data_IF_135683489426
#
_entry.id   IF_135683489426
#
_cell.length_a   1.000
_cell.length_b   1.000
_cell.length_c   1.000
_cell.angle_alpha   90.00
_cell.angle_beta   90.00
_cell.angle_gamma   90.00
#
_symmetry.space_group_name_H-M   'P 1'
#
loop_
_entity.id
_entity.type
_entity.pdbx_description
1 polymer ?
#
# COMPACT_ATOMS: atom_id res chain seq x y z
N UNK A 1 7.92 82.82 58.17
CA UNK A 1 6.38 82.24 57.31
C UNK A 1 6.46 82.42 56.19
N UNK A 2 6.79 80.86 55.28
CA UNK A 2 6.09 80.80 53.42
C UNK A 2 7.81 80.65 52.84
N UNK A 3 7.73 79.13 52.79
CA UNK A 3 7.90 78.45 51.87
C UNK A 3 8.43 78.88 50.83
N UNK A 4 9.71 78.64 50.28
CA UNK A 4 10.00 78.74 48.57
C UNK A 4 10.36 77.16 48.51
N UNK A 5 9.50 76.90 47.34
CA UNK A 5 9.72 75.46 46.89
C UNK A 5 10.34 75.18 45.63
N UNK A 6 11.27 74.35 46.07
CA UNK A 6 12.09 74.09 45.01
C UNK A 6 11.64 72.69 44.50
N UNK A 7 11.22 72.63 43.33
CA UNK A 7 10.62 71.43 42.47
C UNK A 7 11.78 71.05 41.64
N UNK A 8 13.02 69.71 41.68
CA UNK A 8 13.76 69.65 41.49
C UNK A 8 13.29 69.17 39.78
N UNK A 9 14.04 69.23 38.43
CA UNK A 9 13.85 68.01 37.44
C UNK A 9 12.93 67.05 36.99
N UNK A 10 12.03 66.94 36.33
CA UNK A 10 11.41 65.96 35.73
C UNK A 10 12.43 65.74 34.62
N UNK A 11 13.97 64.58 34.84
CA UNK A 11 14.06 64.20 33.39
C UNK A 11 13.26 63.40 32.36
N UNK A 12 13.43 63.73 30.91
CA UNK A 12 12.40 63.20 29.76
C UNK A 12 12.76 61.33 30.47
N UNK A 13 11.16 60.77 30.14
CA UNK A 13 11.80 59.19 30.01
C UNK A 13 11.99 58.80 28.75
N UNK A 14 13.21 58.56 28.50
CA UNK A 14 13.71 57.53 27.17
C UNK A 14 12.69 57.03 26.68
N UNK A 15 11.93 57.63 25.35
CA UNK A 15 11.40 56.68 25.07
C UNK A 15 12.25 55.32 24.53
N UNK A 16 11.36 54.43 24.85
CA UNK A 16 12.35 53.01 24.20
C UNK A 16 11.97 53.17 22.79
N UNK A 17 12.98 52.44 22.10
CA UNK A 17 12.98 52.59 20.61
C UNK A 17 11.80 52.02 19.73
N UNK A 18 10.89 52.38 19.61
CA UNK A 18 9.13 52.16 18.45
C UNK A 18 10.03 51.22 17.46
N UNK A 19 10.26 49.66 17.53
CA UNK A 19 10.99 48.90 16.34
C UNK A 19 9.89 48.72 15.44
N UNK A 20 9.67 49.13 14.11
CA UNK A 20 8.45 49.20 13.39
C UNK A 20 8.80 47.63 12.88
N UNK A 21 8.02 46.71 12.47
CA UNK A 21 7.67 45.83 12.59
C UNK A 21 8.30 45.17 10.94
N UNK A 22 8.23 46.13 10.94
CA UNK A 22 8.67 45.95 8.94
C UNK A 22 9.80 47.12 8.46
N UNK A 23 11.18 46.95 9.13
CA UNK A 23 12.26 47.30 9.10
C UNK A 23 13.56 46.47 7.87
N UNK A 24 13.59 47.00 6.59
CA UNK A 24 14.07 45.95 5.74
C UNK A 24 15.34 45.79 5.41
N UNK A 25 15.97 46.13 6.81
CA UNK A 25 16.99 45.12 7.20
C UNK A 25 16.99 44.83 8.59
N UNK A 26 16.25 44.35 9.29
CA UNK A 26 16.29 43.91 10.69
C UNK A 26 16.57 42.31 10.95
N UNK A 27 17.44 41.63 11.84
CA UNK A 27 16.99 40.26 12.17
C UNK A 27 15.71 39.66 12.34
N UNK A 28 15.31 39.37 10.62
CA UNK A 28 13.88 38.75 11.20
C UNK A 28 13.97 37.04 11.16
N UNK A 29 14.11 37.04 12.71
CA UNK A 29 13.47 35.46 13.09
C UNK A 29 14.84 34.62 13.53
N UNK A 30 14.83 33.77 14.49
CA UNK A 30 15.87 33.01 15.55
C UNK A 30 17.11 32.48 14.57
N UNK A 31 17.89 32.80 15.14
CA UNK A 31 19.08 32.14 14.52
C UNK A 31 19.49 31.39 14.36
N UNK A 32 20.24 30.76 13.33
CA UNK A 32 20.66 29.23 12.70
C UNK A 32 20.49 28.75 13.94
N UNK A 33 21.43 28.81 14.91
CA UNK A 33 22.06 27.84 16.27
C UNK A 33 20.66 27.75 16.81
N UNK A 34 19.53 28.38 17.11
CA UNK A 34 18.15 28.38 17.76
C UNK A 34 17.46 27.42 16.84
N UNK A 35 17.52 27.67 15.69
CA UNK A 35 16.20 26.79 15.42
C UNK A 35 17.18 25.81 15.13
N UNK A 36 18.48 25.39 15.20
CA UNK A 36 19.14 23.45 15.55
C UNK A 36 19.14 23.06 16.66
N UNK A 37 18.94 24.06 17.68
CA UNK A 37 18.98 23.62 18.90
C UNK A 37 17.12 23.07 19.33
N UNK A 38 16.30 23.90 18.87
CA UNK A 38 14.70 23.47 19.00
C UNK A 38 14.74 22.35 18.02
N UNK A 39 15.47 21.81 16.50
CA UNK A 39 15.25 20.98 15.74
C UNK A 39 14.54 19.26 16.63
N UNK A 40 13.78 19.14 16.27
CA UNK A 40 13.29 17.60 16.91
C UNK A 40 13.93 16.60 15.72
N UNK A 41 15.19 15.57 16.50
CA UNK A 41 15.56 14.47 15.66
C UNK A 41 14.75 13.56 15.40
N UNK A 42 14.82 12.82 14.45
CA UNK A 42 13.82 11.43 14.38
C UNK A 42 14.84 10.14 14.31
N UNK A 43 14.07 9.42 14.94
CA UNK A 43 14.88 7.92 15.53
C UNK A 43 15.19 7.35 14.11
N UNK A 44 16.46 6.77 13.55
CA UNK A 44 16.85 5.88 13.40
C UNK A 44 16.38 4.62 12.56
N UNK A 45 15.75 3.84 13.53
CA UNK A 45 15.72 2.87 14.09
C UNK A 45 14.52 2.94 13.84
N UNK A 46 13.28 2.54 13.42
CA UNK A 46 11.49 2.15 13.50
C UNK A 46 11.57 1.40 15.32
N UNK A 47 10.62 2.15 15.57
CA UNK A 47 10.24 2.03 17.00
C UNK A 47 9.57 -0.16 17.20
N UNK A 48 9.21 -0.41 16.24
CA UNK A 48 9.18 -1.61 16.55
C UNK A 48 9.91 -2.83 15.53
N UNK A 49 11.19 -2.19 15.25
CA UNK A 49 12.44 -2.91 15.34
C UNK A 49 12.90 -3.27 16.31
N UNK A 50 12.96 -1.90 17.65
CA UNK A 50 13.62 -2.03 18.65
C UNK A 50 12.82 -2.67 19.96
N UNK A 51 11.96 -3.06 19.99
CA UNK A 51 11.10 -3.44 20.65
C UNK A 51 10.61 -5.24 20.55
N UNK A 52 11.21 -6.04 21.10
CA UNK A 52 11.21 -7.90 21.24
C UNK A 52 9.46 -7.73 21.00
N UNK A 53 8.72 -7.04 21.97
CA UNK A 53 6.98 -7.20 21.93
C UNK A 53 6.80 -7.24 20.67
N UNK A 54 6.90 -5.53 20.20
CA UNK A 54 6.29 -5.30 18.74
C UNK A 54 6.88 -5.94 17.99
N UNK A 55 8.15 -6.40 17.82
CA UNK A 55 8.71 -7.70 16.90
C UNK A 55 8.03 -8.88 16.54
N UNK A 56 7.50 -9.33 17.69
CA UNK A 56 7.11 -10.50 18.10
C UNK A 56 5.57 -10.44 17.74
N UNK A 57 5.18 -9.61 18.00
CA UNK A 57 3.50 -8.87 17.45
C UNK A 57 3.34 -9.19 15.54
N UNK A 58 4.52 -8.35 15.14
CA UNK A 58 4.42 -8.50 13.92
C UNK A 58 4.82 -9.34 13.15
N UNK A 59 5.50 -10.28 13.89
CA UNK A 59 5.87 -12.15 13.52
C UNK A 59 4.98 -12.89 13.58
N UNK A 60 4.02 -13.08 14.39
CA UNK A 60 2.53 -13.85 14.74
C UNK A 60 1.82 -13.11 13.87
N UNK A 61 1.85 -12.48 13.23
CA UNK A 61 0.89 -11.95 11.95
C UNK A 61 1.09 -13.11 10.67
N UNK A 62 2.48 -12.52 10.97
CA UNK A 62 2.91 -13.57 9.31
C UNK A 62 2.87 -14.74 9.29
N UNK A 63 3.10 -15.37 10.51
CA UNK A 63 3.09 -16.85 10.89
C UNK A 63 1.57 -17.34 10.47
N UNK A 64 0.48 -16.46 11.03
CA UNK A 64 -0.12 -16.77 11.13
C UNK A 64 -0.99 -16.92 9.41
N UNK A 65 -1.03 -15.77 9.11
CA UNK A 65 -1.13 -15.89 7.50
C UNK A 65 -0.64 -17.05 6.76
N UNK A 66 0.53 -17.37 7.25
CA UNK A 66 1.21 -18.20 6.11
C UNK A 66 0.54 -19.12 6.25
N UNK A 67 0.35 -19.80 8.20
CA UNK A 67 0.01 -20.75 8.20
C UNK A 67 -1.40 -20.92 7.69
N UNK A 68 -2.51 -20.33 7.67
CA UNK A 68 -3.36 -20.23 7.29
C UNK A 68 -3.45 -20.46 5.45
N UNK A 69 -2.68 -19.74 5.02
CA UNK A 69 -2.62 -19.99 3.07
C UNK A 69 -2.22 -21.24 3.03
N UNK A 70 -1.19 -21.91 3.60
CA UNK A 70 -1.06 -23.50 3.76
C UNK A 70 -1.79 -24.36 3.67
N UNK A 71 -2.42 -24.20 5.27
CA UNK A 71 -3.55 -24.86 5.13
C UNK A 71 -5.13 -24.95 3.91
N UNK A 72 -5.24 -23.64 3.77
CA UNK A 72 -5.94 -23.49 3.22
C UNK A 72 -5.88 -24.30 1.42
N UNK A 73 -4.88 -24.05 1.23
CA UNK A 73 -4.20 -24.71 -0.25
C UNK A 73 -3.74 -26.25 0.03
N UNK A 74 -3.39 -26.96 1.38
CA UNK A 74 -3.45 -28.58 1.60
C UNK A 74 -4.43 -29.03 1.73
N UNK A 75 -5.45 -28.58 1.92
CA UNK A 75 -6.79 -29.20 2.14
C UNK A 75 -7.29 -29.37 0.51
N UNK A 76 -7.17 -28.24 -0.16
CA UNK A 76 -7.73 -28.03 -1.54
C UNK A 76 -6.31 -28.58 -2.57
N UNK A 77 -5.42 -29.17 -2.24
CA UNK A 77 -4.40 -30.02 -3.10
C UNK A 77 -4.75 -31.07 -4.06
N UNK A 78 -5.80 -31.91 -3.46
CA UNK A 78 -6.53 -33.04 -3.70
C UNK A 78 -7.61 -32.43 -4.70
N UNK A 79 -8.29 -31.46 -4.59
CA UNK A 79 -9.17 -31.41 -5.72
C UNK A 79 -8.46 -30.72 -7.03
N UNK A 80 -7.30 -29.62 -6.80
CA UNK A 80 -6.61 -28.97 -7.38
C UNK A 80 -6.06 -30.24 -8.64
N UNK A 81 -4.90 -31.31 -7.87
CA UNK A 81 -4.66 -31.99 -8.34
C UNK A 81 -5.86 -33.03 -9.58
N UNK A 82 -7.01 -33.15 -9.29
CA UNK A 82 -8.07 -33.57 -9.99
C UNK A 82 -8.69 -32.28 -10.74
N UNK A 83 -9.23 -31.45 -10.98
CA UNK A 83 -8.98 -30.54 -11.89
C UNK A 83 -8.07 -30.20 -12.87
N UNK A 84 -6.41 -30.55 -12.73
CA UNK A 84 -5.40 -30.48 -13.75
C UNK A 84 -5.79 -31.82 -14.34
N UNK A 85 -5.80 -33.01 -13.89
CA UNK A 85 -5.82 -34.14 -14.65
C UNK A 85 -7.40 -34.46 -15.28
N UNK A 86 -8.50 -33.41 -15.51
CA UNK A 86 -9.22 -33.43 -15.87
C UNK A 86 -9.08 -32.53 -17.10
N UNK A 87 -8.14 -31.57 -17.03
CA UNK A 87 -7.55 -30.76 -17.92
C UNK A 87 -6.39 -30.99 -18.61
N UNK A 88 -5.86 -32.17 -18.32
CA UNK A 88 -4.38 -32.94 -19.16
C UNK A 88 -4.74 -33.16 -20.71
N UNK A 89 -6.08 -33.78 -20.71
CA UNK A 89 -6.01 -33.47 -22.42
C UNK A 89 -6.36 -32.66 -23.32
N UNK A 90 -6.98 -31.35 -22.87
CA UNK A 90 -6.88 -30.41 -23.63
C UNK A 90 -6.04 -29.72 -23.57
N UNK A 91 -4.48 -29.90 -22.88
CA UNK A 91 -3.71 -29.19 -22.69
C UNK A 91 -2.80 -29.76 -23.84
N UNK A 92 -3.18 -31.28 -24.24
CA UNK A 92 -2.22 -32.06 -24.86
C UNK A 92 -2.81 -31.91 -26.06
N UNK A 93 -4.05 -31.66 -26.12
CA UNK A 93 -4.67 -30.99 -27.56
C UNK A 93 -4.05 -29.76 -27.91
N UNK A 94 -3.97 -28.26 -27.40
CA UNK A 94 -3.08 -27.44 -27.48
C UNK A 94 -1.56 -27.75 -27.52
N UNK A 95 -1.04 -28.22 -26.85
CA UNK A 95 0.49 -28.14 -27.26
C UNK A 95 0.84 -29.18 -28.59
N UNK A 96 -0.28 -30.12 -29.04
CA UNK A 96 0.11 -30.73 -30.55
C UNK A 96 -0.45 -29.92 -31.34
N UNK A 97 -1.88 -29.41 -31.34
CA UNK A 97 -2.76 -28.21 -32.07
C UNK A 97 -1.34 -27.04 -32.30
N UNK A 98 -0.94 -26.92 -31.84
CA UNK A 98 0.00 -25.88 -31.56
C UNK A 98 1.40 -26.02 -32.07
N UNK A 99 1.97 -26.96 -31.91
CA UNK A 99 3.24 -27.47 -32.89
C UNK A 99 3.33 -27.79 -34.09
N UNK A 100 1.86 -28.60 -34.46
CA UNK A 100 1.21 -28.86 -35.95
C UNK A 100 1.12 -27.26 -36.81
N UNK A 101 0.41 -26.48 -36.26
CA UNK A 101 0.26 -25.06 -36.42
C UNK A 101 1.79 -24.37 -36.83
N UNK A 102 2.47 -24.31 -35.88
CA UNK A 102 3.63 -23.52 -35.94
C UNK A 102 4.40 -24.54 -36.83
N UNK A 103 4.60 -25.41 -36.90
CA UNK A 103 5.70 -26.34 -38.00
C UNK A 103 4.58 -26.07 -39.30
N UNK A 104 3.69 -25.42 -39.94
CA UNK A 104 3.21 -25.33 -41.01
C UNK A 104 3.50 -23.51 -41.23
N UNK A 105 3.60 -23.03 -40.30
CA UNK A 105 3.86 -21.67 -40.20
C UNK A 105 2.10 -20.86 -40.45
N UNK A 106 1.11 -21.30 -40.11
CA UNK A 106 -0.51 -21.04 -39.98
C UNK A 106 0.06 -20.13 -39.41
N UNK A 107 0.52 -19.21 -38.70
CA UNK A 107 0.40 -17.62 -38.43
C UNK A 107 0.82 -16.43 -39.22
N UNK A 108 0.92 -17.24 -40.51
CA UNK A 108 1.75 -16.00 -41.84
C UNK A 108 0.93 -16.32 -42.68
N UNK A 109 -0.41 -17.51 -42.57
CA UNK A 109 -1.49 -17.44 -43.81
C UNK A 109 -2.18 -16.62 -44.23
N UNK A 110 -2.73 -15.58 -43.12
CA UNK A 110 -3.51 -14.31 -42.97
C UNK A 110 -2.46 -13.49 -44.30
N UNK A 111 -1.60 -13.58 -43.94
CA UNK A 111 -0.74 -12.72 -44.66
C UNK A 111 -0.33 -12.75 -46.16
N UNK A 112 -0.12 -13.73 -46.88
CA UNK A 112 0.27 -14.59 -47.78
C UNK A 112 -1.40 -14.65 -48.49
N UNK A 113 -2.52 -14.98 -47.52
CA UNK A 113 -3.45 -14.32 -48.52
C UNK A 113 -3.87 -13.10 -48.99
N UNK A 114 -3.76 -12.28 -48.15
CA UNK A 114 -3.84 -10.83 -48.25
C UNK A 114 -3.05 -10.31 -49.70
N UNK A 115 -1.67 -10.43 -49.13
CA UNK A 115 -1.03 -10.10 -51.14
C UNK A 115 -1.45 -11.12 -52.12
N UNK A 116 -2.09 -12.45 -52.16
CA UNK A 116 -2.66 -12.90 -52.82
C UNK A 116 -4.19 -12.39 -53.70
N UNK A 117 -4.62 -11.68 -52.63
CA UNK A 117 -6.08 -10.96 -53.22
C UNK A 117 -6.13 -10.04 -53.67
N UNK A 118 -4.68 -9.26 -53.07
CA UNK A 118 -4.06 -7.85 -53.91
C UNK A 118 -3.50 -8.24 -55.37
N UNK A 119 -3.23 -9.48 -55.79
CA UNK A 119 -2.41 -9.52 -56.65
C UNK A 119 -1.29 -9.38 -56.91
N UNK A 120 -0.99 -9.00 -55.30
CA UNK A 120 0.79 -8.37 -55.41
C UNK A 120 1.99 -9.54 -55.14
N UNK A 121 2.14 -9.94 -56.89
CA UNK A 121 2.73 -11.26 -57.16
C UNK A 121 4.30 -10.99 -56.13
N UNK A 122 5.01 -9.78 -55.90
CA UNK A 122 6.19 -9.50 -55.45
C UNK A 122 6.29 -10.31 -53.92
N UNK A 123 5.31 -9.27 -53.20
CA UNK A 123 4.95 -9.96 -51.89
C UNK A 123 4.52 -11.17 -51.54
N UNK A 124 3.55 -11.44 -52.22
CA UNK A 124 3.45 -13.03 -52.29
C UNK A 124 4.78 -14.07 -52.34
N UNK A 125 5.66 -14.07 -53.44
CA UNK A 125 6.63 -14.40 -53.46
C UNK A 125 7.96 -14.24 -52.41
N UNK A 126 8.18 -13.28 -51.76
CA UNK A 126 9.17 -12.62 -50.72
C UNK A 126 8.36 -13.48 -49.21
N UNK A 127 7.18 -13.63 -49.54
CA UNK A 127 6.33 -14.31 -47.72
C UNK A 127 6.68 -15.10 -48.55
N UNK A 128 6.27 -16.58 -49.27
CA UNK A 128 6.43 -17.47 -49.75
C UNK A 128 7.50 -18.40 -49.30
N UNK A 129 8.54 -17.39 -49.73
CA UNK A 129 10.30 -17.73 -49.45
C UNK A 129 10.48 -17.78 -48.18
N UNK A 130 10.07 -16.89 -47.35
CA UNK A 130 10.80 -17.10 -45.96
C UNK A 130 10.06 -17.82 -45.42
N UNK A 131 8.15 -18.19 -45.50
CA UNK A 131 7.34 -19.66 -45.42
C UNK A 131 8.55 -20.58 -45.18
N UNK A 132 8.72 -21.24 -46.53
CA UNK A 132 9.90 -22.31 -47.00
C UNK A 132 11.31 -22.13 -45.68
N UNK A 133 11.53 -21.50 -45.88
CA UNK A 133 12.84 -21.41 -44.86
C UNK A 133 12.70 -22.27 -43.75
N UNK A 134 11.34 -20.70 -42.93
CA UNK A 134 11.08 -21.18 -41.80
C UNK A 134 10.25 -22.50 -41.59
N UNK A 135 9.52 -23.68 -42.61
CA UNK A 135 8.95 -25.03 -42.28
C UNK A 135 9.67 -25.70 -42.50
N UNK A 136 11.14 -25.70 -43.40
CA UNK A 136 12.21 -26.40 -43.48
C UNK A 136 12.49 -26.57 -42.35
N UNK A 137 13.41 -25.78 -41.72
CA UNK A 137 14.04 -25.33 -40.37
C UNK A 137 13.01 -26.15 -39.26
N UNK A 138 12.00 -25.81 -39.05
CA UNK A 138 10.89 -26.16 -38.36
C UNK A 138 10.56 -27.81 -37.86
N UNK A 139 10.64 -28.20 -39.53
CA UNK A 139 10.60 -29.84 -39.88
C UNK A 139 11.49 -30.90 -39.52
N UNK A 140 12.85 -30.21 -39.21
CA UNK A 140 13.89 -30.95 -39.00
C UNK A 140 14.11 -31.03 -37.43
N UNK A 141 13.64 -29.72 -36.95
CA UNK A 141 12.73 -29.38 -35.16
C UNK A 141 11.71 -30.22 -34.85
N UNK A 142 10.42 -30.62 -35.52
CA UNK A 142 9.54 -31.63 -35.28
C UNK A 142 10.38 -33.09 -35.38
N UNK A 143 10.99 -33.43 -36.67
CA UNK A 143 11.62 -34.68 -36.60
C UNK A 143 11.87 -35.15 -36.13
N UNK A 144 13.22 -33.93 -35.09
CA UNK A 144 14.07 -34.37 -34.12
C UNK A 144 13.52 -34.38 -32.82
N UNK A 145 12.79 -33.83 -32.56
CA UNK A 145 11.40 -33.60 -31.34
C UNK A 145 10.75 -35.42 -31.43
N UNK A 146 10.10 -36.02 -32.79
CA UNK A 146 9.67 -36.79 -32.68
C UNK A 146 10.07 -37.95 -32.30
N UNK A 147 11.46 -38.41 -32.81
CA UNK A 147 12.41 -39.27 -32.37
C UNK A 147 13.08 -39.22 -30.82
N UNK A 148 13.31 -38.39 -30.41
CA UNK A 148 13.86 -37.93 -29.11
C UNK A 148 12.88 -37.90 -27.84
N UNK A 149 11.63 -37.74 -28.18
CA UNK A 149 10.69 -37.36 -27.21
C UNK A 149 10.40 -38.76 -26.82
N UNK A 150 9.86 -39.69 -27.58
CA UNK A 150 9.80 -41.13 -27.28
C UNK A 150 10.74 -42.04 -26.94
N UNK A 151 12.28 -41.53 -27.21
CA UNK A 151 13.37 -42.37 -26.78
C UNK A 151 13.57 -42.03 -25.59
N UNK A 152 13.76 -40.76 -24.90
CA UNK A 152 13.51 -40.31 -23.82
C UNK A 152 12.52 -41.28 -22.63
N UNK A 153 11.34 -41.16 -22.82
CA UNK A 153 10.08 -41.89 -22.74
C UNK A 153 10.80 -43.31 -22.29
N UNK A 154 10.64 -44.24 -23.34
CA UNK A 154 11.04 -45.31 -23.43
C UNK A 154 12.14 -45.49 -22.44
N UNK A 155 13.27 -45.05 -22.14
CA UNK A 155 14.85 -44.96 -21.80
C UNK A 155 14.01 -44.39 -20.29
N UNK A 156 13.44 -43.56 -20.17
CA UNK A 156 12.46 -43.48 -18.56
C UNK A 156 12.07 -44.63 -17.74
N UNK A 157 10.91 -45.16 -18.81
CA UNK A 157 10.61 -45.98 -18.39
C UNK A 157 10.99 -47.72 -18.15
N UNK A 158 11.72 -47.55 -18.90
CA UNK A 158 13.16 -49.31 -18.88
C UNK A 158 13.91 -49.02 -17.68
N UNK A 159 14.16 -47.48 -17.51
CA UNK A 159 15.31 -47.13 -16.69
C UNK A 159 15.66 -46.47 -15.35
N UNK A 160 14.05 -45.79 -14.82
CA UNK A 160 14.17 -45.03 -14.13
C UNK A 160 13.15 -46.00 -12.90
N UNK A 161 13.34 -45.53 -11.64
CA UNK A 161 12.91 -46.61 -10.64
C UNK A 161 11.61 -46.07 -10.62
N UNK A 162 10.55 -46.72 -9.63
CA UNK A 162 8.78 -46.70 -9.98
C UNK A 162 8.80 -44.89 -9.24
N UNK A 163 9.36 -44.81 -8.43
CA UNK A 163 9.00 -43.47 -7.45
C UNK A 163 9.49 -42.07 -8.48
N UNK A 164 10.90 -42.22 -9.36
CA UNK A 164 10.59 -41.24 -10.46
C UNK A 164 9.60 -41.35 -11.34
N UNK A 165 9.55 -42.30 -11.99
CA UNK A 165 8.24 -42.70 -12.77
C UNK A 165 7.02 -41.74 -12.25
N UNK A 166 6.77 -42.33 -11.30
CA UNK A 166 5.16 -41.81 -10.56
C UNK A 166 5.41 -40.34 -10.36
N UNK A 167 6.67 -39.78 -9.69
CA UNK A 167 6.55 -38.18 -10.14
C UNK A 167 6.76 -37.50 -11.11
N UNK A 168 7.57 -38.00 -12.78
CA UNK A 168 7.28 -37.76 -14.09
C UNK A 168 5.87 -37.52 -14.57
N UNK A 169 4.83 -38.99 -14.11
CA UNK A 169 3.83 -38.54 -14.37
C UNK A 169 3.33 -37.69 -13.60
N UNK A 170 3.29 -37.51 -12.83
CA UNK A 170 2.24 -36.33 -11.91
C UNK A 170 2.45 -34.93 -12.65
N UNK A 171 3.77 -35.18 -12.88
CA UNK A 171 4.95 -33.81 -13.00
C UNK A 171 3.87 -33.56 -14.85
N UNK A 172 3.90 -34.28 -15.45
CA UNK A 172 3.47 -34.15 -16.62
C UNK A 172 2.31 -34.09 -17.59
N UNK A 173 1.26 -34.75 -16.15
CA UNK A 173 -0.01 -34.37 -15.98
C UNK A 173 -0.39 -33.03 -15.52
N UNK A 174 0.05 -32.81 -14.18
CA UNK A 174 0.11 -31.08 -13.54
C UNK A 174 0.74 -30.07 -14.57
N UNK A 175 1.58 -30.27 -15.46
CA UNK A 175 1.93 -29.23 -16.39
C UNK A 175 1.12 -29.14 -17.79
N UNK A 176 0.70 -30.35 -18.06
CA UNK A 176 -0.43 -30.58 -19.32
C UNK A 176 -2.01 -29.80 -18.79
N UNK A 177 -2.66 -30.09 -17.66
CA UNK A 177 -3.54 -29.63 -16.94
C UNK A 177 -3.19 -28.52 -17.02
N UNK A 178 -2.25 -27.31 -16.65
CA UNK A 178 -2.07 -26.09 -16.61
C UNK A 178 -1.91 -25.74 -17.69
N UNK A 179 -1.70 -26.26 -19.49
CA UNK A 179 -1.45 -25.80 -20.50
C UNK A 179 -3.11 -25.85 -21.34
N UNK A 180 -4.03 -27.02 -20.32
CA UNK A 180 -5.17 -26.94 -20.61
C UNK A 180 -6.29 -25.96 -19.55
N UNK A 181 -5.80 -25.23 -19.13
CA UNK A 181 -6.57 -24.19 -18.12
C UNK A 181 -6.80 -23.27 -19.43
N UNK A 182 -8.18 -23.00 -19.10
CA UNK A 182 -8.85 -21.54 -19.68
C UNK A 182 -8.32 -19.93 -19.12
N UNK A 183 -8.12 -19.33 -19.66
CA UNK A 183 -7.41 -17.91 -18.74
C UNK A 183 -8.31 -17.11 -17.98
N UNK A 184 -10.16 -17.43 -17.77
CA UNK A 184 -10.74 -17.12 -16.81
C UNK A 184 -11.08 -17.76 -15.69
N UNK A 185 -10.94 -19.58 -15.63
CA UNK A 185 -11.28 -20.16 -14.73
C UNK A 185 -9.86 -20.94 -13.74
N UNK A 186 -9.05 -20.02 -13.21
CA UNK A 186 -7.57 -20.54 -12.78
C UNK A 186 -7.91 -21.59 -12.33
N UNK A 187 -7.04 -22.85 -11.39
CA UNK A 187 -7.48 -23.63 -10.89
C UNK A 187 -6.88 -23.22 -8.90
N UNK A 188 -6.01 -22.28 -9.04
CA UNK A 188 -5.91 -21.44 -7.91
C UNK A 188 -6.32 -20.31 -7.80
N UNK A 189 -7.25 -20.18 -6.88
CA UNK A 189 -8.00 -18.96 -6.79
C UNK A 189 -7.18 -18.33 -5.16
N UNK A 190 -7.05 -16.84 -5.30
CA UNK A 190 -6.66 -15.63 -4.45
C UNK A 190 -7.16 -16.57 -2.23
N UNK A 191 -6.23 -16.93 -1.80
CA UNK A 191 -6.57 -17.28 -0.36
C UNK A 191 -7.20 -16.36 0.57
N UNK A 192 -6.63 -15.32 0.21
CA UNK A 192 -6.62 -13.88 0.93
C UNK A 192 -6.97 -12.67 0.55
N UNK A 193 -8.10 -12.24 0.20
CA UNK A 193 -7.97 -11.14 -0.03
C UNK A 193 -7.44 -9.45 0.96
N UNK A 194 -6.24 -9.43 0.39
CA UNK A 194 -5.71 -8.51 1.62
C UNK A 194 -6.55 -6.92 0.92
N UNK A 195 -7.57 -6.53 2.00
CA UNK A 195 -8.43 -5.19 1.70
C UNK A 195 -7.10 -4.39 1.80
N UNK A 196 -6.52 -3.80 0.33
CA UNK A 196 -6.27 -2.64 -0.35
C UNK A 196 -6.34 -1.15 0.38
N UNK A 197 -6.20 -1.50 1.90
CA UNK A 197 -5.83 -0.14 2.99
C UNK A 197 -4.80 0.61 2.02
N UNK A 198 -5.24 1.63 0.46
CA UNK A 198 -4.15 2.50 -0.05
C UNK A 198 -3.55 2.91 1.34
N UNK A 199 -2.26 3.34 1.11
CA UNK A 199 -1.33 3.73 1.72
C UNK A 199 -2.05 5.73 2.08
N UNK A 200 -2.06 5.77 2.93
CA UNK A 200 -1.98 7.16 3.19
C UNK A 200 -1.48 8.30 2.25
N UNK A 201 -1.65 8.91 1.27
CA UNK A 201 -0.60 9.89 0.73
C UNK A 201 -1.29 11.21 0.90
N UNK A 202 -0.10 12.66 0.49
CA UNK A 202 -0.20 13.28 0.43
C UNK A 202 -1.00 13.75 -0.16
N UNK A 203 -1.19 13.53 -1.59
CA UNK A 203 -2.02 13.73 -2.36
C UNK A 203 -3.61 13.57 -1.99
N UNK A 204 -4.09 11.71 -1.66
CA UNK A 204 -4.98 11.62 -1.10
C UNK A 204 -5.45 12.22 0.28
N UNK A 205 -4.94 13.00 0.61
CA UNK A 205 -5.41 14.13 1.68
C UNK A 205 -5.79 15.15 1.16
N UNK A 206 -4.56 15.64 1.01
CA UNK A 206 -5.40 16.94 -0.08
C UNK A 206 -6.83 17.17 -0.79
N UNK A 207 -6.88 15.96 -1.47
CA UNK A 207 -7.88 15.38 -2.74
C UNK A 207 -9.15 14.84 -1.36
N UNK A 208 -8.68 14.66 -0.70
CA UNK A 208 -9.88 14.67 0.28
C UNK A 208 -10.49 16.23 1.04
N UNK A 209 -9.46 17.06 1.47
CA UNK A 209 -9.88 17.74 1.62
C UNK A 209 -10.65 19.09 1.20
N UNK A 210 -10.37 18.47 -0.20
CA UNK A 210 -10.59 19.79 -1.47
C UNK A 210 -11.77 19.42 -1.78
N UNK A 211 -12.14 17.90 -1.20
CA UNK A 211 -13.75 17.24 -1.19
C UNK A 211 -15.07 17.93 0.11
N UNK A 212 -14.40 18.77 1.03
CA UNK A 212 -15.41 18.95 2.31
C UNK A 212 -15.99 20.13 1.82
N UNK A 213 -15.44 20.82 0.58
CA UNK A 213 -16.60 22.28 -0.09
C UNK A 213 -16.09 23.11 1.12
N UNK A 214 -14.69 23.40 1.74
CA UNK A 214 -14.56 24.15 2.75
C UNK A 214 -14.11 25.46 1.48
N UNK A 215 -14.25 26.88 1.20
CA UNK A 215 -14.25 27.56 0.52
C UNK A 215 -12.75 28.15 0.30
N UNK A 216 -12.25 28.45 1.59
CA UNK A 216 -10.88 29.01 1.89
C UNK A 216 -9.69 27.86 1.45
N UNK A 217 -10.23 26.48 1.35
CA UNK A 217 -9.10 25.51 1.29
C UNK A 217 -9.64 25.00 -0.46
N UNK A 218 -10.66 25.33 -1.02
CA UNK A 218 -10.84 24.81 -2.55
C UNK A 218 -10.00 26.18 -3.28
N UNK A 219 -9.89 27.79 -2.90
CA UNK A 219 -9.26 28.83 -3.22
C UNK A 219 -7.88 28.45 -3.29
N UNK A 220 -7.52 28.06 -2.08
CA UNK A 220 -6.07 27.36 -1.80
C UNK A 220 -5.55 26.89 -2.99
N UNK A 221 -6.15 25.69 -2.78
CA UNK A 221 -5.94 24.94 -3.96
C UNK A 221 -5.85 25.04 -5.54
N UNK A 222 -6.86 25.83 -5.79
CA UNK A 222 -7.02 26.49 -7.26
C UNK A 222 -6.04 27.49 -7.43
N UNK A 223 -5.97 28.09 -6.80
CA UNK A 223 -4.19 29.03 -7.19
C UNK A 223 -2.93 28.34 -7.11
N UNK A 224 -2.78 27.20 -6.82
CA UNK A 224 -1.96 26.15 -7.40
C UNK A 224 -1.10 26.31 -5.67
N UNK A 225 -1.55 26.58 -4.47
CA UNK A 225 -1.19 26.45 -3.51
C UNK A 225 -1.28 25.09 -2.84
N UNK A 226 -0.03 24.88 -2.09
CA UNK A 226 -0.65 23.12 -1.37
C UNK A 226 -1.82 22.83 -0.35
N UNK A 227 -3.05 24.01 -0.37
CA UNK A 227 -4.44 24.01 0.43
C UNK A 227 -4.22 23.37 1.98
N UNK A 228 -3.27 22.51 2.37
CA UNK A 228 -2.48 22.17 3.51
C UNK A 228 -0.92 21.67 3.93
N UNK A 229 -0.79 22.47 4.19
CA UNK A 229 0.90 22.53 4.39
C UNK A 229 1.48 20.97 5.70
N UNK A 230 1.78 20.31 5.03
CA UNK A 230 2.54 19.15 5.87
C UNK A 230 3.49 19.86 6.68
N UNK A 231 3.20 19.61 7.80
CA UNK A 231 4.58 20.03 9.21
C UNK A 231 5.22 19.09 9.66
N UNK A 232 4.37 17.74 9.23
CA UNK A 232 5.46 16.30 9.56
C UNK A 232 4.94 14.78 8.32
N UNK A 233 6.09 14.38 7.98
CA UNK A 233 5.56 13.70 6.61
C UNK A 233 4.67 12.46 7.19
N UNK A 234 3.78 12.09 6.42
CA UNK A 234 2.94 11.20 7.10
C UNK A 234 3.86 9.96 7.46
N UNK A 235 3.46 9.19 8.94
CA UNK A 235 4.13 7.64 9.15
C UNK A 235 2.71 7.12 9.80
N UNK A 236 3.52 6.06 10.20
CA UNK A 236 2.64 4.82 10.76
C UNK A 236 2.46 5.16 12.55
N UNK A 237 1.04 5.35 12.93
CA UNK A 237 1.17 5.52 14.12
C UNK A 237 0.00 4.61 14.90
N UNK A 238 -0.06 3.87 15.33
CA UNK A 238 -0.49 2.62 16.00
C UNK A 238 -0.72 1.45 14.56
N UNK A 239 -2.21 1.39 14.83
CA UNK A 239 -3.02 0.62 13.74
C UNK A 239 -3.52 1.75 12.28
N UNK A 240 -2.96 3.00 12.11
CA UNK A 240 -3.15 3.84 11.48
C UNK A 240 -1.94 4.14 10.76
N UNK A 241 -2.29 5.18 10.26
CA UNK A 241 -1.71 6.87 9.56
C UNK A 241 -1.77 8.08 10.00
N UNK A 242 -0.67 8.84 10.78
CA UNK A 242 -0.87 10.21 11.04
C UNK A 242 -0.70 11.05 9.85
N UNK A 243 -1.11 12.09 10.08
CA UNK A 243 -0.45 13.13 8.61
C UNK A 243 -1.14 14.52 9.69
N UNK A 244 -0.21 15.26 9.91
CA UNK A 244 -0.20 16.48 11.07
C UNK A 244 0.36 17.57 9.67
N UNK A 245 -0.25 18.81 9.78
CA UNK A 245 -0.04 20.06 9.08
C UNK A 245 -1.00 21.15 9.42
N UNK A 246 -0.44 22.67 8.70
CA UNK A 246 -1.58 23.54 8.31
C UNK A 246 -2.61 23.34 7.80
N UNK A 247 -3.41 23.78 8.40
CA UNK A 247 -4.87 24.63 7.03
C UNK A 247 -4.71 25.87 6.58
N UNK A 248 -5.12 26.45 5.33
CA UNK A 248 -5.30 27.51 5.14
C UNK A 248 -5.79 28.72 5.97
N UNK A 249 -5.19 29.61 5.85
CA UNK A 249 -5.88 31.17 6.96
C UNK A 249 -6.91 31.30 7.24
N UNK A 250 -7.74 31.37 8.13
CA UNK A 250 -9.22 31.27 8.16
C UNK A 250 -10.02 30.07 8.34
N UNK A 251 -9.34 28.86 7.90
CA UNK A 251 -10.16 27.65 8.68
C UNK A 251 -9.62 27.26 9.54
N UNK A 252 -10.25 26.74 10.32
CA UNK A 252 -10.17 25.84 11.76
C UNK A 252 -10.22 24.20 11.68
N UNK A 253 -9.51 24.07 12.69
CA UNK A 253 -9.70 22.58 12.62
C UNK A 253 -11.43 21.83 13.00
N UNK A 254 -12.35 22.41 13.79
CA UNK A 254 -13.11 22.79 14.40
C UNK A 254 -14.24 22.42 12.44
N UNK A 255 -13.77 23.41 11.48
CA UNK A 255 -14.69 22.74 10.75
C UNK A 255 -14.41 21.69 9.84
N UNK A 256 -13.04 20.93 9.71
CA UNK A 256 -13.21 19.67 9.22
C UNK A 256 -13.53 18.72 9.80
N UNK A 257 -13.02 19.12 11.34
CA UNK A 257 -14.29 18.00 12.54
C UNK A 257 -15.75 18.28 12.27
N UNK A 258 -16.62 19.10 11.99
CA UNK A 258 -17.94 19.32 11.57
C UNK A 258 -18.23 18.53 10.17
N UNK A 259 -17.29 18.58 9.45
CA UNK A 259 -17.41 17.80 7.96
C UNK A 259 -16.79 16.26 7.89
N UNK A 260 -16.78 15.52 9.22
CA UNK A 260 -15.48 14.32 9.24
C UNK A 260 -16.66 13.30 8.18
N UNK A 261 -17.62 13.00 7.79
CA UNK A 261 -18.20 12.37 7.55
C UNK A 261 -17.64 12.64 6.09
N UNK A 262 -17.51 13.77 5.08
CA UNK A 262 -17.70 13.98 3.94
C UNK A 262 -15.91 13.95 3.72
N UNK A 263 -15.03 13.79 5.08
CA UNK A 263 -14.17 13.59 4.86
C UNK A 263 -13.55 12.06 5.02
N UNK A 264 -13.99 11.18 5.62
CA UNK A 264 -14.10 9.99 5.15
C UNK A 264 -14.82 9.79 3.62
N UNK A 265 -15.91 9.94 3.06
CA UNK A 265 -15.78 9.78 1.73
C UNK A 265 -14.69 10.30 1.09
N UNK A 266 -14.31 11.42 0.95
CA UNK A 266 -13.22 11.99 0.16
C UNK A 266 -11.84 10.96 0.68
N UNK A 267 -11.61 10.38 1.67
CA UNK A 267 -10.37 9.70 1.79
C UNK A 267 -10.92 7.79 1.66
N UNK A 268 -12.39 7.81 0.69
CA UNK A 268 -12.28 6.39 0.93
C UNK A 268 -12.74 4.85 1.78
N UNK A 269 -12.70 5.58 2.55
CA UNK A 269 -12.88 4.89 4.54
C UNK A 269 -14.24 5.00 5.38
N UNK A 270 -14.38 4.06 5.95
CA UNK A 270 -15.31 3.85 6.98
C UNK A 270 -14.92 5.39 7.92
N UNK A 271 -16.46 5.77 8.34
CA UNK A 271 -16.59 6.77 9.33
C UNK A 271 -15.05 6.93 10.42
N UNK A 272 -15.56 5.10 11.17
CA UNK A 272 -14.45 4.81 12.19
C UNK A 272 -13.44 4.97 12.10
N UNK A 273 -12.51 5.38 10.78
CA UNK A 273 -11.28 5.00 10.08
C UNK A 273 -10.69 6.69 10.68
N UNK A 274 -11.50 7.51 10.52
CA UNK A 274 -11.47 9.38 10.28
C UNK A 274 -11.59 9.83 11.60
N UNK A 275 -10.44 10.21 11.80
CA UNK A 275 -10.43 10.94 13.39
C UNK A 275 -9.02 12.67 13.26
N UNK A 276 -10.41 13.43 12.98
CA UNK A 276 -9.47 14.87 12.88
C UNK A 276 -9.30 15.52 14.02
N UNK A 277 -8.13 15.78 14.80
CA UNK A 277 -8.25 16.46 16.05
C UNK A 277 -7.23 17.70 16.06
N UNK A 278 -7.77 18.34 16.80
CA UNK A 278 -6.79 19.77 17.44
C UNK A 278 -5.43 19.43 17.98
N UNK A 279 -4.58 19.60 17.88
CA UNK A 279 -3.31 19.62 18.59
C UNK A 279 -3.77 21.09 19.74
N UNK A 280 -3.61 20.40 21.12
CA UNK A 280 -3.35 21.24 22.20
C UNK A 280 -2.04 22.12 22.24
N UNK A 281 -2.32 23.47 22.30
CA UNK A 281 -1.52 24.52 22.72
C UNK A 281 -0.58 24.65 21.11
N UNK A 282 -1.10 24.34 20.14
CA UNK A 282 -0.74 24.98 18.94
C UNK A 282 -1.87 25.87 18.31
N UNK A 283 -1.96 26.93 17.27
CA UNK A 283 -2.75 27.56 16.41
C UNK A 283 -4.01 26.70 15.90
N UNK A 284 -5.52 27.45 16.17
CA UNK A 284 -6.59 26.76 15.80
C UNK A 284 -6.38 25.75 14.07
N UNK A 285 -5.12 26.68 13.38
CA UNK A 285 -5.61 25.99 11.90
C UNK A 285 -4.80 24.58 11.63
N UNK A 286 -3.68 24.17 12.70
CA UNK A 286 -3.11 22.91 12.81
C UNK A 286 -4.08 21.68 13.16
N UNK A 287 -4.35 21.06 12.34
CA UNK A 287 -4.93 19.98 11.74
C UNK A 287 -3.84 18.57 12.26
N UNK A 288 -4.19 17.52 13.07
CA UNK A 288 -3.60 16.46 13.25
C UNK A 288 -4.67 15.39 12.63
N UNK A 289 -4.86 14.86 11.60
CA UNK A 289 -5.38 13.73 11.03
C UNK A 289 -4.92 12.31 11.30
N UNK A 290 -5.94 11.93 12.17
CA UNK A 290 -5.46 9.99 12.31
C UNK A 290 -6.33 9.57 11.31
N UNK A 291 -5.66 8.33 10.64
CA UNK A 291 -6.67 7.32 9.90
C UNK A 291 -6.20 5.94 10.07
N UNK A 292 -7.32 5.88 10.64
CA UNK A 292 -7.16 3.92 10.83
C UNK A 292 -7.29 3.43 9.80
N UNK A 293 -6.53 1.72 9.82
CA UNK A 293 -6.40 0.35 8.54
C UNK A 293 -7.52 -0.12 8.68
N UNK A 294 -8.10 0.43 10.07
CA UNK A 294 -9.44 -0.80 9.84
C UNK A 294 -10.90 0.50 10.67
N UNK A 295 -11.94 -0.13 10.79
CA UNK A 295 -13.02 0.69 11.40
C UNK A 295 -12.38 0.34 12.74
N UNK A 296 -13.20 1.10 13.86
CA UNK A 296 -12.91 1.14 15.76
C UNK A 296 -13.55 0.50 16.06
N UNK A 297 -15.28 0.04 15.22
CA UNK A 297 -16.34 -1.13 15.53
C UNK A 297 -15.40 -2.37 15.34
N UNK A 298 -14.95 -2.39 13.85
CA UNK A 298 -13.98 -3.94 14.04
C UNK A 298 -13.05 -4.14 14.32
N UNK A 299 -12.03 -3.56 15.16
CA UNK A 299 -10.98 -3.85 15.78
C UNK A 299 -11.25 -4.45 17.18
N UNK A 300 -10.20 -5.56 17.30
CA UNK A 300 -10.29 -5.98 18.61
C UNK A 300 -9.55 -5.35 19.83
N UNK A 301 -10.12 -5.24 20.82
CA UNK A 301 -9.70 -4.15 22.28
C UNK A 301 -8.84 -5.12 22.23
N UNK A 302 -7.59 -4.78 23.08
CA UNK A 302 -6.52 -5.60 23.62
C UNK A 302 -7.61 -5.76 25.17
N UNK A 303 -6.16 -7.19 25.74
CA UNK A 303 -6.85 -7.40 26.97
C UNK A 303 -6.54 -6.27 28.02
N UNK A 304 -7.83 -5.96 28.72
CA UNK A 304 -7.84 -5.17 29.36
C UNK A 304 -6.83 -5.33 30.68
N UNK A 305 -5.73 -4.78 31.37
CA UNK A 305 -4.61 -5.07 31.98
C UNK A 305 -5.10 -5.19 33.33
N UNK A 306 -6.34 -4.33 33.81
CA UNK A 306 -7.13 -4.96 35.30
C UNK A 306 -7.73 -6.29 35.05
N UNK A 307 -8.24 -6.68 33.99
CA UNK A 307 -8.74 -8.56 33.84
C UNK A 307 -8.19 -9.10 35.24
N UNK A 308 -7.11 -9.25 35.09
CA UNK A 308 -5.93 -9.80 36.21
C UNK A 308 -6.46 -9.57 37.68
N UNK A 309 -6.46 -10.33 38.41
CA UNK A 309 -6.72 -10.26 39.71
C UNK A 309 -5.92 -10.39 40.50
N UNK A 310 -5.53 -8.83 40.61
CA UNK A 310 -4.32 -8.04 41.47
C UNK A 310 -4.74 -6.86 42.51
N UNK A 311 -4.08 -6.76 43.68
CA UNK A 311 -4.70 -5.16 44.39
C UNK A 311 -4.18 -4.51 43.55
N UNK A 312 -5.18 -3.33 43.61
CA UNK A 312 -5.08 -2.02 42.56
C UNK A 312 -5.10 -0.79 43.35
N UNK A 313 -4.17 0.11 43.09
CA UNK A 313 -3.95 1.34 43.83
C UNK A 313 -4.85 2.47 42.73
N UNK A 314 -5.84 2.91 43.59
CA UNK A 314 -6.67 3.70 42.59
C UNK A 314 -6.14 5.42 42.84
N UNK A 315 -5.27 5.37 43.59
CA UNK A 315 -4.26 6.80 43.50
C UNK A 315 -3.21 6.97 42.58
N UNK A 316 -2.83 5.79 41.89
CA UNK A 316 -1.80 5.65 40.95
C UNK A 316 -2.90 5.50 39.54
N UNK A 317 -2.12 5.94 38.30
CA UNK A 317 -2.66 6.12 36.96
C UNK A 317 -2.87 4.80 36.11
N UNK A 318 -4.31 4.57 36.11
CA UNK A 318 -4.60 2.95 35.89
C UNK A 318 -5.09 2.72 34.70
N UNK A 319 -5.20 2.04 33.90
CA UNK A 319 -5.46 1.75 32.78
C UNK A 319 -7.06 1.54 32.82
N UNK A 320 -7.48 2.75 32.34
CA UNK A 320 -9.06 2.56 31.99
C UNK A 320 -9.83 2.12 30.86
N UNK A 321 -9.59 2.65 29.52
CA UNK A 321 -9.75 2.19 28.18
C UNK A 321 -8.98 2.76 27.54
N UNK A 322 -8.92 2.37 25.68
CA UNK A 322 -7.87 2.50 25.13
C UNK A 322 -8.27 3.97 23.67
N UNK A 323 -7.70 4.51 23.70
CA UNK A 323 -8.22 5.79 22.92
C UNK A 323 -8.05 5.36 20.87
N UNK A 324 -8.49 5.75 20.23
CA UNK A 324 -8.51 5.24 18.57
C UNK A 324 -7.48 4.77 17.89
N UNK A 325 -6.50 5.24 18.95
CA UNK A 325 -5.11 4.88 17.96
C UNK A 325 -4.61 3.52 18.88
N UNK A 326 -5.55 2.82 20.28
CA UNK A 326 -5.28 1.70 20.58
C UNK A 326 -3.97 1.92 21.95
N UNK A 327 -3.92 3.38 22.06
CA UNK A 327 -3.00 3.40 23.78
C UNK A 327 -3.69 3.84 24.93
N UNK A 328 -3.27 3.21 25.91
CA UNK A 328 -4.73 3.18 27.27
C UNK A 328 -4.65 4.44 27.65
N UNK A 329 -5.77 5.20 27.62
CA UNK A 329 -6.37 6.33 28.69
C UNK A 329 -5.95 5.85 29.94
N UNK A 330 -5.38 6.69 30.71
CA UNK A 330 -5.28 6.62 32.00
C UNK A 330 -5.83 7.28 32.93
N UNK A 331 -6.19 6.70 33.94
CA UNK A 331 -7.03 7.80 34.86
C UNK A 331 -6.95 7.74 36.12
N UNK A 332 -7.09 8.25 37.05
CA UNK A 332 -6.46 8.51 38.71
C UNK A 332 -7.61 9.06 39.68
N UNK A 333 -8.26 8.85 40.57
CA UNK A 333 -8.71 9.68 41.31
C UNK A 333 -8.36 11.18 42.36
N UNK A 334 -7.13 11.85 41.41
CA UNK A 334 -6.46 12.44 41.74
C UNK A 334 -6.47 13.63 40.90
#
# INVERSE_FOLDING_TARGET
MNHDKQDPGGAPLASAPVVTVDAPRGPSGPGLVDRVRGAKRRPVVPAWARSRREFGAAGKGVVAYAGHVSAYHAVRTPWYACRLTLRAPRGVARVVGGSLRWLVDAEGEPLRQAAATREDIEEYLKLSRQRDRRVRWRSVVGLVATVVVPVVGIGLYVLAPVWLLALSGVAAVMVMGRLGQPADDPVIHRTVEIPKASKLTSDIVLRALGALGIPAINQAQAKGGPGFAFTSPITRDGPGWLAEGDLPYGVTVIDVIDRRERLASGLRRPLGCVWPEAVPDEHTGRLRLWVGDQDMSQTRQPKWPLLDVKPLDLFKAQPFATDQRGRWVVTSLM
#
